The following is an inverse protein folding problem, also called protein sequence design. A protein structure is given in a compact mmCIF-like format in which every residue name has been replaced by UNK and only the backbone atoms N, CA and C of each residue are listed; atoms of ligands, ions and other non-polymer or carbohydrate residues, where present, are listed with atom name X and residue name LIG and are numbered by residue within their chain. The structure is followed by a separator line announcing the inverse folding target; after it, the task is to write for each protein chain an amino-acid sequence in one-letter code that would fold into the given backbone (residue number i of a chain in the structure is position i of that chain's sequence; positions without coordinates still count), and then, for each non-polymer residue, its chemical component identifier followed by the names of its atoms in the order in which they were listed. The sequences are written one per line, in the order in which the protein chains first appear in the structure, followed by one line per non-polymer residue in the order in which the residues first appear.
data_IF_170950736433
#
_entry.id   IF_170950736433
#
_cell.length_a   1.000
_cell.length_b   1.000
_cell.length_c   1.000
_cell.angle_alpha   90.00
_cell.angle_beta   90.00
_cell.angle_gamma   90.00
#
_symmetry.space_group_name_H-M   'P 1'
#
loop_
_entity.id
_entity.type
_entity.pdbx_description
1 polymer ?
#
# COMPACT_ATOMS: atom_id res chain seq x y z
N UNK A 1 -44.93 17.97 -24.72
CA UNK A 1 -45.25 17.50 -23.23
C UNK A 1 -43.94 17.21 -22.41
N UNK A 2 -43.67 17.77 -22.44
CA UNK A 2 -42.83 17.48 -20.90
C UNK A 2 -43.73 17.05 -19.98
N UNK A 3 -43.77 15.79 -19.62
CA UNK A 3 -44.68 15.15 -18.57
C UNK A 3 -43.32 15.71 -17.25
N UNK A 4 -43.70 16.50 -16.59
CA UNK A 4 -43.13 17.01 -14.70
C UNK A 4 -43.04 15.67 -14.20
N UNK A 5 -42.17 14.88 -14.22
CA UNK A 5 -42.16 13.98 -13.07
C UNK A 5 -42.53 13.94 -11.88
N UNK A 6 -43.70 13.19 -11.23
CA UNK A 6 -44.13 13.44 -10.17
C UNK A 6 -42.85 13.25 -8.84
N UNK A 7 -43.05 14.35 -7.86
CA UNK A 7 -42.47 14.70 -6.90
C UNK A 7 -42.02 13.15 -6.43
N UNK A 8 -42.64 12.34 -6.00
CA UNK A 8 -42.00 11.19 -5.80
C UNK A 8 -40.77 10.59 -7.01
N UNK A 9 -41.33 10.47 -8.24
CA UNK A 9 -40.15 9.75 -9.18
C UNK A 9 -38.82 11.36 -9.19
N UNK A 10 -38.81 12.23 -9.17
CA UNK A 10 -38.07 13.34 -8.60
C UNK A 10 -37.55 12.83 -7.50
N UNK A 11 -38.02 12.59 -6.49
CA UNK A 11 -37.11 12.40 -5.32
C UNK A 11 -36.31 10.96 -5.28
N UNK A 12 -36.74 9.80 -5.78
CA UNK A 12 -36.27 8.52 -6.61
C UNK A 12 -35.20 8.86 -7.17
N UNK A 13 -35.41 9.47 -8.12
CA UNK A 13 -33.85 9.89 -8.81
C UNK A 13 -32.69 10.87 -8.30
N UNK A 14 -33.07 11.91 -7.30
CA UNK A 14 -32.03 12.41 -6.32
C UNK A 14 -31.72 11.17 -5.64
N UNK A 15 -32.06 10.95 -4.60
CA UNK A 15 -31.51 9.55 -3.83
C UNK A 15 -30.98 8.22 -4.52
N UNK A 16 -31.18 8.61 -5.87
CA UNK A 16 -30.38 7.21 -6.76
C UNK A 16 -28.87 8.09 -7.12
N UNK A 17 -29.08 9.25 -7.40
CA UNK A 17 -27.97 10.02 -8.04
C UNK A 17 -26.83 10.43 -6.68
N UNK A 18 -27.61 10.62 -5.52
CA UNK A 18 -26.52 10.72 -4.62
C UNK A 18 -26.15 9.65 -3.76
N UNK A 19 -26.91 8.29 -3.93
CA UNK A 19 -26.05 6.95 -3.41
C UNK A 19 -25.36 7.08 -4.94
N UNK A 20 -24.74 7.31 -5.98
CA UNK A 20 -23.88 6.92 -7.02
C UNK A 20 -22.69 8.40 -6.99
N UNK A 21 -23.14 9.43 -6.74
CA UNK A 21 -21.75 10.13 -5.71
C UNK A 21 -21.76 9.88 -4.97
N UNK A 22 -21.64 9.65 -3.92
CA UNK A 22 -21.27 9.10 -2.38
C UNK A 22 -20.20 7.41 -3.21
N UNK A 23 -21.21 6.84 -4.22
CA UNK A 23 -19.83 5.87 -4.59
C UNK A 23 -18.66 6.13 -5.62
N UNK A 24 -19.35 7.04 -6.28
CA UNK A 24 -17.55 8.08 -7.16
C UNK A 24 -17.00 8.33 -6.06
N UNK A 25 -17.35 8.93 -5.01
CA UNK A 25 -16.06 9.52 -3.86
C UNK A 25 -15.60 8.38 -3.10
N UNK A 26 -16.46 7.09 -2.25
CA UNK A 26 -15.71 6.26 -2.50
C UNK A 26 -14.72 5.46 -3.25
N UNK A 27 -14.97 5.23 -4.42
CA UNK A 27 -13.54 4.69 -5.13
C UNK A 27 -12.80 5.72 -5.80
N UNK A 28 -12.81 7.23 -5.35
CA UNK A 28 -11.68 7.91 -4.92
C UNK A 28 -11.02 7.83 -4.38
N UNK A 29 -11.51 7.76 -2.50
CA UNK A 29 -10.19 7.24 -1.69
C UNK A 29 -9.98 5.93 -1.65
N UNK A 30 -10.61 5.03 -2.13
CA UNK A 30 -9.70 3.56 -2.22
C UNK A 30 -8.35 3.71 -3.44
N UNK A 31 -8.45 4.26 -4.28
CA UNK A 31 -7.68 4.55 -5.69
C UNK A 31 -6.44 5.68 -4.99
N UNK A 32 -6.74 6.13 -3.84
CA UNK A 32 -5.49 6.82 -3.34
C UNK A 32 -5.14 5.86 -2.29
N UNK A 33 -5.64 5.34 -1.67
CA UNK A 33 -5.38 4.19 -0.17
C UNK A 33 -4.47 3.03 -1.51
N UNK A 34 -4.90 2.52 -2.08
CA UNK A 34 -4.26 1.84 -2.96
C UNK A 34 -2.79 1.99 -3.54
N UNK A 35 -2.68 3.87 -4.00
CA UNK A 35 -1.68 3.76 -4.80
C UNK A 35 -0.95 4.00 -3.28
N UNK A 36 -1.13 4.78 -1.95
CA UNK A 36 -0.04 4.38 -0.89
C UNK A 36 0.23 2.89 -0.54
N UNK A 37 -0.44 2.14 -0.45
CA UNK A 37 -0.08 1.26 -0.48
C UNK A 37 0.51 0.32 -1.45
N UNK A 38 0.96 0.89 -3.00
CA UNK A 38 1.71 0.47 -3.50
C UNK A 38 3.41 1.35 -3.28
N UNK A 39 2.92 1.87 -2.76
CA UNK A 39 4.64 3.15 -1.90
C UNK A 39 4.92 2.41 -0.65
N UNK A 40 4.09 1.83 -0.18
CA UNK A 40 4.40 1.40 0.98
C UNK A 40 5.25 -0.40 0.94
N UNK A 41 4.99 -0.66 -0.06
CA UNK A 41 5.80 -1.89 -0.33
C UNK A 41 6.97 -1.69 -0.88
N UNK A 42 8.03 -2.51 -0.06
CA UNK A 42 9.20 -2.51 -1.12
C UNK A 42 9.70 -3.73 -1.61
N UNK A 43 9.68 -3.70 -3.19
CA UNK A 43 10.05 -4.74 -4.05
C UNK A 43 11.72 -5.39 -4.13
N UNK A 44 12.46 -4.46 -2.86
CA UNK A 44 13.91 -4.91 -2.73
C UNK A 44 14.00 -6.39 -1.41
N UNK A 45 12.34 -6.06 -0.44
CA UNK A 45 12.35 -6.75 0.07
C UNK A 45 12.17 -8.78 -0.37
N UNK A 46 10.95 -8.64 -1.32
CA UNK A 46 11.02 -9.68 -2.09
C UNK A 46 11.92 -10.24 -2.56
N UNK A 47 12.73 -9.45 -3.34
CA UNK A 47 13.69 -10.38 -4.29
C UNK A 47 14.81 -10.86 -3.16
N UNK A 48 15.18 -10.36 -2.01
CA UNK A 48 15.96 -10.94 -1.11
C UNK A 48 15.46 -12.57 -0.82
N UNK A 49 14.30 -12.21 -0.61
CA UNK A 49 13.24 -13.66 -0.18
C UNK A 49 13.92 -14.54 -1.11
N UNK A 50 13.37 -14.38 -2.29
CA UNK A 50 13.13 -15.16 -3.40
C UNK A 50 14.82 -15.32 -3.96
N UNK A 51 15.80 -14.61 -3.36
CA UNK A 51 17.44 -15.11 -3.31
C UNK A 51 17.42 -15.80 -2.54
N UNK A 52 17.20 -16.20 -1.34
CA UNK A 52 17.40 -16.90 0.02
C UNK A 52 16.93 -18.20 0.05
N UNK A 53 15.99 -18.01 -0.91
CA UNK A 53 14.85 -19.70 -1.18
C UNK A 53 15.84 -20.20 -2.28
N UNK A 54 16.57 -19.76 -3.00
CA UNK A 54 17.22 -20.67 -3.83
C UNK A 54 18.56 -21.14 -2.91
N UNK A 55 18.97 -20.50 -1.48
CA UNK A 55 20.33 -21.10 -0.69
C UNK A 55 19.80 -22.05 0.49
N UNK A 56 18.27 -22.50 0.39
CA UNK A 56 17.65 -23.41 1.45
C UNK A 56 18.22 -25.30 0.70
N UNK A 57 19.17 -25.55 1.81
CA UNK A 57 20.24 -26.49 2.10
C UNK A 57 18.73 -27.88 1.47
N UNK A 58 19.05 -27.95 0.25
CA UNK A 58 17.84 -29.89 0.09
C UNK A 58 18.96 -30.41 0.79
N UNK A 59 18.93 -31.12 1.65
CA UNK A 59 19.78 -32.37 2.20
C UNK A 59 18.68 -33.35 3.05
N UNK A 60 17.77 -33.51 3.12
CA UNK A 60 16.66 -33.97 4.06
C UNK A 60 16.20 -34.96 3.58
N UNK A 61 16.09 -35.42 2.29
CA UNK A 61 15.52 -36.56 1.65
C UNK A 61 16.47 -37.19 0.55
N UNK A 62 17.25 -37.72 0.71
CA UNK A 62 18.86 -38.81 0.11
C UNK A 62 18.45 -39.99 0.99
N UNK A 63 17.59 -40.17 1.93
CA UNK A 63 17.48 -41.71 3.05
C UNK A 63 17.02 -42.92 2.52
N UNK A 64 16.47 -42.57 1.13
CA UNK A 64 15.26 -43.96 0.30
C UNK A 64 15.85 -43.99 -1.27
N UNK A 65 17.33 -43.71 -1.61
CA UNK A 65 17.78 -44.39 -2.87
C UNK A 65 18.38 -45.78 -2.20
N UNK A 66 18.16 -46.82 -3.65
CA UNK A 66 18.95 -47.86 -3.38
C UNK A 66 20.06 -47.80 -3.63
N UNK A 67 20.90 -48.39 -2.78
CA UNK A 67 22.72 -48.22 -2.91
C UNK A 67 23.25 -48.29 -4.21
N UNK A 68 22.97 -47.21 -4.82
CA UNK A 68 23.81 -46.83 -6.10
C UNK A 68 25.24 -47.36 -5.68
N UNK A 69 25.90 -48.90 -6.15
CA UNK A 69 27.38 -48.76 -6.48
C UNK A 69 27.99 -47.77 -7.03
N UNK A 70 28.26 -46.67 -7.29
CA UNK A 70 28.85 -45.99 -8.44
C UNK A 70 30.05 -46.23 -8.65
N UNK A 71 29.94 -47.04 -10.20
CA UNK A 71 31.16 -47.40 -10.85
C UNK A 71 31.87 -45.98 -10.68
N UNK A 72 33.31 -46.30 -9.95
CA UNK A 72 34.51 -45.41 -10.01
C UNK A 72 34.89 -45.51 -11.17
N UNK A 73 34.77 -44.32 -11.59
CA UNK A 73 35.45 -43.76 -12.97
C UNK A 73 37.20 -44.41 -13.11
N UNK A 74 37.28 -45.10 -14.32
CA UNK A 74 38.81 -45.56 -14.21
C UNK A 74 39.45 -44.88 -13.54
N UNK A 75 40.95 -44.88 -12.73
CA UNK A 75 41.59 -44.52 -12.30
C UNK A 75 42.68 -44.25 -13.52
N UNK A 76 42.58 -43.28 -14.48
CA UNK A 76 43.55 -43.20 -15.38
C UNK A 76 44.28 -43.32 -14.35
N UNK A 77 45.38 -43.32 -14.62
CA UNK A 77 46.73 -43.06 -14.12
C UNK A 77 47.48 -41.46 -14.57
N UNK A 78 47.16 -41.05 -13.54
CA UNK A 78 47.49 -39.12 -13.33
C UNK A 78 48.47 -38.97 -13.95
N UNK A 79 49.13 -38.78 -15.26
CA UNK A 79 49.82 -38.55 -16.32
C UNK A 79 50.26 -37.34 -15.67
N UNK A 80 51.57 -37.32 -15.20
CA UNK A 80 52.20 -36.31 -13.91
C UNK A 80 52.23 -34.74 -15.19
N UNK A 81 52.15 -35.32 -16.54
CA UNK A 81 52.79 -33.78 -17.36
C UNK A 81 50.96 -33.88 -17.90
N UNK A 82 49.75 -34.21 -17.77
CA UNK A 82 48.54 -33.57 -17.61
C UNK A 82 48.02 -32.48 -16.25
N UNK A 83 48.23 -33.13 -15.44
CA UNK A 83 47.80 -32.73 -13.90
C UNK A 83 48.89 -31.18 -13.63
N UNK A 84 50.40 -31.34 -14.24
CA UNK A 84 51.12 -30.39 -14.25
C UNK A 84 50.49 -28.79 -15.44
N UNK A 85 50.47 -29.67 -16.50
CA UNK A 85 49.57 -28.60 -17.57
C UNK A 85 48.31 -27.81 -17.01
N UNK A 86 47.37 -29.14 -16.36
CA UNK A 86 46.04 -28.35 -15.60
C UNK A 86 46.36 -27.53 -14.77
N UNK A 87 47.35 -27.73 -13.75
CA UNK A 87 47.41 -26.90 -12.80
C UNK A 87 48.14 -25.31 -13.60
N UNK A 88 49.37 -25.14 -14.30
CA UNK A 88 49.72 -24.11 -15.82
C UNK A 88 48.75 -23.54 -15.88
N UNK A 89 47.78 -24.10 -16.83
CA UNK A 89 46.81 -23.16 -17.23
C UNK A 89 45.75 -22.72 -16.12
N UNK A 90 45.42 -23.70 -15.58
CA UNK A 90 44.80 -22.75 -14.22
C UNK A 90 45.25 -21.98 -13.14
N UNK A 91 45.76 -22.77 -12.61
CA UNK A 91 47.16 -21.30 -11.39
C UNK A 91 47.99 -20.40 -12.12
N UNK A 92 48.66 -20.19 -13.53
CA UNK A 92 49.47 -19.70 -14.08
C UNK A 92 48.61 -18.67 -14.89
N UNK A 93 47.64 -19.22 -15.63
CA UNK A 93 46.76 -18.77 -16.68
C UNK A 93 45.95 -18.12 -15.60
N UNK A 94 44.49 -18.94 -15.50
CA UNK A 94 43.53 -18.18 -14.84
C UNK A 94 43.46 -17.29 -13.83
N UNK A 95 44.00 -17.60 -12.50
CA UNK A 95 44.14 -17.43 -11.48
C UNK A 95 45.03 -16.05 -11.69
N UNK A 96 46.18 -16.01 -12.34
CA UNK A 96 47.31 -14.57 -12.15
C UNK A 96 46.74 -13.95 -13.19
N UNK A 97 45.59 -13.96 -13.89
CA UNK A 97 45.22 -13.19 -14.71
C UNK A 97 43.85 -12.64 -13.76
N UNK A 98 43.22 -13.43 -13.11
CA UNK A 98 42.34 -12.76 -11.77
C UNK A 98 42.77 -12.32 -10.73
N UNK A 99 44.16 -12.72 -10.30
CA UNK A 99 44.76 -12.29 -9.05
C UNK A 99 45.26 -10.80 -10.10
N UNK A 100 45.88 -10.50 -11.46
CA UNK A 100 46.07 -8.93 -11.23
C UNK A 100 45.03 -8.50 -11.71
N UNK A 101 43.70 -8.62 -12.65
CA UNK A 101 42.83 -8.03 -12.39
C UNK A 101 42.04 -7.93 -11.02
N UNK A 102 42.05 -8.22 -10.04
CA UNK A 102 41.73 -7.76 -8.68
C UNK A 102 42.71 -6.65 -8.24
N UNK A 103 44.04 -7.26 -8.52
CA UNK A 103 45.06 -5.76 -7.84
C UNK A 103 44.96 -4.67 -8.89
N UNK A 104 44.73 -4.81 -10.23
CA UNK A 104 44.17 -3.33 -10.94
C UNK A 104 42.93 -2.93 -10.44
N UNK A 105 41.97 -3.40 -9.90
CA UNK A 105 40.59 -2.92 -9.54
C UNK A 105 41.21 -2.55 -7.96
N UNK A 106 41.85 -2.68 -7.20
CA UNK A 106 42.58 -2.35 -5.64
C UNK A 106 42.56 -0.91 -5.95
N UNK A 107 44.28 -0.98 -7.03
CA UNK A 107 44.74 0.11 -7.72
C UNK A 107 43.60 1.28 -8.02
N UNK A 108 42.87 0.78 -8.89
CA UNK A 108 41.66 1.75 -9.42
C UNK A 108 40.88 2.29 -8.34
N UNK A 109 40.41 1.41 -7.11
CA UNK A 109 39.79 1.72 -5.99
C UNK A 109 40.74 2.97 -5.10
N UNK A 110 42.07 2.96 -5.12
CA UNK A 110 42.86 4.04 -4.56
C UNK A 110 42.55 4.68 -5.36
N UNK A 111 42.35 5.25 -6.32
CA UNK A 111 42.97 6.35 -7.55
C UNK A 111 41.95 6.84 -7.20
N UNK A 112 42.42 8.60 -7.01
CA UNK A 112 41.95 9.59 -6.12
C UNK A 112 41.19 10.15 -6.72
N UNK A 113 40.86 10.28 -8.24
CA UNK A 113 39.70 10.06 -8.79
C UNK A 113 38.56 9.65 -9.07
N UNK A 114 38.67 8.34 -8.95
CA UNK A 114 37.66 7.53 -8.33
C UNK A 114 37.19 7.55 -7.28
N UNK A 115 37.88 8.34 -6.51
CA UNK A 115 37.21 8.61 -4.65
C UNK A 115 37.03 9.65 -4.93
N UNK A 116 36.78 10.65 -5.71
CA UNK A 116 36.63 12.22 -5.75
C UNK A 116 35.33 12.00 -6.40
N UNK A 117 34.94 10.70 -7.29
CA UNK A 117 34.30 10.87 -7.97
C UNK A 117 32.76 9.76 -7.32
N UNK A 118 33.40 9.03 -6.68
CA UNK A 118 32.32 8.58 -5.43
C UNK A 118 31.87 8.79 -4.56
N UNK A 119 32.66 10.01 -4.00
CA UNK A 119 32.08 10.94 -3.07
C UNK A 119 30.94 12.15 -3.41
N UNK A 120 31.40 12.27 -4.68
CA UNK A 120 30.58 13.24 -5.37
C UNK A 120 29.19 12.46 -5.54
N UNK A 121 29.38 11.30 -5.89
CA UNK A 121 27.97 10.18 -6.46
C UNK A 121 27.06 10.30 -5.23
N UNK A 122 27.84 10.06 -4.00
CA UNK A 122 27.45 9.81 -2.98
C UNK A 122 26.33 10.96 -2.07
N UNK A 123 27.06 12.44 -2.71
CA UNK A 123 26.93 13.74 -2.19
C UNK A 123 25.23 14.39 -2.81
N UNK A 124 25.50 13.82 -4.65
CA UNK A 124 24.09 13.23 -5.51
C UNK A 124 23.33 12.88 -4.84
N UNK A 125 23.36 11.41 -4.79
CA UNK A 125 22.17 10.23 -4.50
C UNK A 125 22.10 11.10 -2.89
N UNK A 126 22.48 11.62 -1.93
CA UNK A 126 21.71 12.43 -0.83
C UNK A 126 20.84 12.87 -1.24
N UNK A 127 21.24 14.05 -2.02
CA UNK A 127 20.68 15.60 -2.37
C UNK A 127 19.03 15.06 -3.06
N UNK A 128 19.29 13.83 -4.24
CA UNK A 128 18.20 13.22 -4.62
C UNK A 128 17.60 12.73 -3.54
N UNK A 129 17.55 11.90 -2.58
CA UNK A 129 16.97 11.25 -1.83
C UNK A 129 16.40 12.23 -0.76
N UNK A 130 16.66 13.18 -0.27
CA UNK A 130 16.46 14.79 0.14
C UNK A 130 15.50 15.12 -0.38
N UNK A 131 15.39 15.12 -1.46
CA UNK A 131 14.10 16.17 -2.61
C UNK A 131 12.96 14.86 -2.67
N UNK A 132 13.46 13.19 -2.71
CA UNK A 132 12.13 12.88 -2.99
C UNK A 132 11.76 12.67 -1.35
N UNK A 133 12.49 12.37 -0.74
CA UNK A 133 11.51 12.83 0.89
C UNK A 133 10.66 13.99 0.89
N UNK A 134 11.31 15.29 0.66
CA UNK A 134 10.62 16.44 0.40
C UNK A 134 9.45 15.88 -0.45
N UNK A 135 9.55 15.55 -1.56
CA UNK A 135 8.09 15.50 -2.51
C UNK A 135 7.29 14.22 -2.01
N UNK A 136 7.61 13.26 -1.79
CA UNK A 136 6.94 12.26 -0.71
C UNK A 136 5.69 12.58 0.29
N UNK A 137 6.59 13.78 1.14
CA UNK A 137 6.13 14.49 2.64
C UNK A 137 4.90 15.27 2.10
N UNK A 138 5.33 15.77 1.06
CA UNK A 138 3.68 16.79 0.32
C UNK A 138 3.00 16.38 -0.64
N UNK A 139 3.42 14.88 -0.88
CA UNK A 139 2.30 14.11 -1.48
C UNK A 139 1.46 13.70 -0.69
N UNK A 140 2.14 12.79 0.45
CA UNK A 140 1.32 12.68 1.19
C UNK A 140 0.82 13.40 2.16
N UNK A 141 0.99 14.83 2.57
CA UNK A 141 -0.23 15.37 2.70
C UNK A 141 -0.90 16.14 2.25
N UNK A 142 -1.07 16.51 0.74
CA UNK A 142 -1.70 16.58 -0.14
C UNK A 142 -2.97 15.54 -0.26
N UNK A 143 -2.97 14.35 -0.39
CA UNK A 143 -3.27 13.01 -0.02
C UNK A 143 -4.40 13.06 0.95
N UNK A 144 -3.95 13.45 2.42
CA UNK A 144 -4.65 13.85 3.52
C UNK A 144 -5.95 14.65 3.40
N UNK A 145 -5.31 15.53 2.91
CA UNK A 145 -6.21 17.26 2.69
C UNK A 145 -7.33 16.53 2.04
N UNK A 146 -7.34 15.58 1.02
CA UNK A 146 -8.33 15.22 -0.21
C UNK A 146 -8.95 14.11 0.59
N UNK A 147 -8.37 13.18 1.30
CA UNK A 147 -9.64 12.25 1.70
C UNK A 147 -10.32 12.53 2.73
N UNK A 148 -9.98 13.85 3.38
CA UNK A 148 -10.41 14.66 4.74
C UNK A 148 -11.64 15.32 3.86
N UNK A 149 -11.39 15.60 2.61
CA UNK A 149 -12.59 16.67 2.16
C UNK A 149 -13.56 15.42 1.59
N UNK A 150 -13.26 14.24 0.61
CA UNK A 150 -14.09 13.28 0.32
C UNK A 150 -14.90 13.01 1.65
N UNK A 151 -14.46 12.82 2.62
CA UNK A 151 -15.29 12.20 3.87
C UNK A 151 -16.00 13.23 4.30
N UNK A 152 -16.02 14.87 4.58
CA UNK A 152 -16.84 15.89 4.67
C UNK A 152 -17.64 15.38 3.52
N UNK A 153 -17.23 15.25 2.32
CA UNK A 153 -18.62 15.29 1.32
C UNK A 153 -19.38 14.44 1.39
N UNK A 154 -18.37 12.89 1.74
CA UNK A 154 -19.84 12.01 1.97
C UNK A 154 -20.57 11.78 2.91
N UNK A 155 -20.34 12.54 4.04
CA UNK A 155 -21.68 13.10 5.31
C UNK A 155 -22.38 14.12 5.16
N UNK A 156 -22.14 14.78 4.15
CA UNK A 156 -23.17 16.08 3.34
C UNK A 156 -23.87 15.21 2.54
N UNK A 157 -23.82 13.90 1.87
CA UNK A 157 -24.75 13.19 0.92
C UNK A 157 -25.09 12.37 1.63
N UNK A 158 -24.54 11.66 3.06
CA UNK A 158 -25.41 10.79 3.83
C UNK A 158 -26.60 11.07 3.96
N UNK A 159 -26.30 12.32 4.95
CA UNK A 159 -27.48 13.35 5.69
C UNK A 159 -28.59 13.58 4.61
N UNK A 160 -28.07 13.67 2.82
CA UNK A 160 -29.32 14.10 2.41
C UNK A 160 -30.07 13.38 2.08
N UNK A 161 -29.31 12.20 2.00
CA UNK A 161 -29.91 10.50 1.31
C UNK A 161 -30.63 10.44 2.87
N UNK A 162 -30.55 10.46 4.10
CA UNK A 162 -31.16 10.12 5.68
C UNK A 162 -32.76 11.01 5.15
N UNK A 163 -32.48 12.41 4.45
CA UNK A 163 -33.68 13.11 4.61
C UNK A 163 -34.27 12.98 3.57
N UNK A 164 -33.57 12.52 2.22
CA UNK A 164 -34.70 12.08 1.14
C UNK A 164 -35.33 11.02 1.21
N UNK A 165 -35.03 10.22 2.06
CA UNK A 165 -35.23 8.62 2.20
C UNK A 165 -36.56 8.69 2.84
N UNK A 166 -36.32 8.84 4.15
CA UNK A 166 -37.60 9.73 5.04
C UNK A 166 -38.71 10.45 4.31
N UNK A 167 -38.45 11.28 3.77
CA UNK A 167 -39.44 11.67 2.95
C UNK A 167 -40.24 11.05 2.16
N UNK A 168 -39.17 10.25 1.24
CA UNK A 168 -39.80 9.18 0.16
C UNK A 168 -40.35 8.39 1.18
N UNK A 169 -40.57 7.73 2.04
CA UNK A 169 -41.28 6.65 2.86
C UNK A 169 -42.19 7.27 3.33
N UNK A 170 -42.19 8.78 4.15
CA UNK A 170 -43.43 9.02 4.33
C UNK A 170 -44.25 9.39 3.18
N UNK A 171 -44.02 9.96 2.35
CA UNK A 171 -44.63 10.35 0.92
C UNK A 171 -45.49 9.19 0.66
N UNK A 172 -44.64 7.75 0.22
CA UNK A 172 -45.35 6.37 0.05
C UNK A 172 -46.39 6.15 1.02
N UNK A 173 -46.12 6.39 2.16
CA UNK A 173 -47.02 5.60 3.39
C UNK A 173 -48.20 6.79 2.96
N UNK A 174 -48.32 7.92 3.46
CA UNK A 174 -49.75 8.92 3.68
C UNK A 174 -50.12 8.55 2.13
N UNK A 175 -49.82 8.34 1.07
CA UNK A 175 -50.11 8.15 0.49
C UNK A 175 -50.85 6.80 -0.14
N UNK A 176 -50.29 5.98 0.06
CA UNK A 176 -51.27 4.61 0.66
C UNK A 176 -52.36 4.43 1.62
N UNK A 177 -52.12 5.39 2.29
CA UNK A 177 -53.31 5.40 3.40
C UNK A 177 -54.31 6.31 3.22
N UNK A 178 -54.05 7.15 2.75
CA UNK A 178 -54.83 8.65 1.48
C UNK A 178 -55.98 7.37 0.98
N UNK A 179 -55.51 6.29 0.13
CA UNK A 179 -55.79 5.76 -0.93
C UNK A 179 -57.56 4.96 -0.11
N UNK A 180 -56.56 4.31 1.16
CA UNK A 180 -57.43 3.49 2.21
C UNK A 180 -58.94 4.50 2.86
N UNK A 181 -58.50 5.66 2.79
CA UNK A 181 -59.51 6.86 3.83
C UNK A 181 -61.36 6.19 3.05
N UNK A 182 -61.12 6.10 1.62
CA UNK A 182 -62.80 5.43 1.07
C UNK A 182 -62.98 4.26 1.67
N UNK A 183 -62.43 3.16 2.50
CA UNK A 183 -62.78 1.58 2.79
C UNK A 183 -63.14 2.15 4.19
N UNK A 184 -64.14 0.95 4.89
CA UNK A 184 -64.32 0.91 6.11
C UNK A 184 -64.11 -0.41 6.57
N UNK A 185 -63.11 -0.11 7.67
CA UNK A 185 -62.68 -0.23 8.63
C UNK A 185 -63.00 -1.64 9.57
N UNK A 186 -62.76 -2.88 9.44
CA UNK A 186 -63.57 -3.83 10.29
C UNK A 186 -62.54 -3.99 11.66
N UNK A 187 -63.57 -4.31 12.71
CA UNK A 187 -62.72 -4.08 14.64
C UNK A 187 -61.71 -5.74 14.20
N UNK A 188 -61.43 -6.04 13.52
CA UNK A 188 -60.86 -7.58 13.68
C UNK A 188 -59.37 -7.99 13.59
N UNK A 189 -58.17 -8.76 13.89
CA UNK A 189 -57.04 -9.10 13.70
C UNK A 189 -56.78 -9.90 12.60
N UNK A 190 -56.43 -9.79 11.61
CA UNK A 190 -56.42 -8.52 11.10
C UNK A 190 -57.35 -7.45 10.86
N UNK A 191 -57.01 -6.36 10.50
CA UNK A 191 -57.77 -5.36 9.87
C UNK A 191 -58.33 -5.02 8.14
N UNK A 192 -59.22 -5.39 7.98
CA UNK A 192 -59.87 -5.73 6.51
C UNK A 192 -60.68 -4.33 6.53
N UNK A 193 -60.07 -3.75 4.89
CA UNK A 193 -60.76 -3.10 4.43
C UNK A 193 -62.05 -3.18 3.45
N UNK A 194 -63.06 -2.76 3.24
CA UNK A 194 -63.95 -3.31 2.05
C UNK A 194 -64.91 -2.03 2.07
N UNK A 195 -65.33 -1.55 0.47
CA UNK A 195 -66.31 -0.95 0.18
C UNK A 195 -67.42 -0.67 -0.51
N UNK A 196 -68.69 -0.81 -0.09
CA UNK A 196 -69.83 -0.98 -0.59
C UNK A 196 -70.06 -0.43 -1.80
N UNK A 197 -70.99 -1.38 -2.57
CA UNK A 197 -71.49 -0.96 -3.99
C UNK A 197 -72.05 0.75 -3.49
N UNK A 198 -73.10 0.90 -2.45
CA UNK A 198 -73.71 2.27 -2.17
C UNK A 198 -74.22 2.03 -1.16
N UNK A 199 -73.71 3.20 -0.20
CA UNK A 199 -73.82 3.57 1.25
C UNK A 199 -75.10 3.84 1.08
N UNK A 200 -75.23 3.29 2.86
CA UNK A 200 -76.61 3.36 3.97
C UNK A 200 -75.49 4.69 5.03
N UNK A 201 -76.87 5.31 5.52
CA UNK A 201 -76.33 6.36 6.79
C UNK A 201 -75.37 5.57 7.80
N UNK A 202 -75.70 4.45 7.81
CA UNK A 202 -74.86 3.31 8.92
C UNK A 202 -73.58 3.11 8.60
N UNK A 203 -73.34 2.78 6.98
CA UNK A 203 -72.11 2.71 6.15
C UNK A 203 -71.21 3.85 6.39
N UNK A 204 -71.95 5.04 5.94
CA UNK A 204 -71.67 6.20 5.81
C UNK A 204 -70.64 7.00 7.41
N UNK A 205 -71.56 6.76 8.48
CA UNK A 205 -70.68 6.82 9.85
C UNK A 205 -69.18 5.75 10.36
N UNK A 206 -69.71 4.28 9.67
CA UNK A 206 -68.61 3.23 9.58
C UNK A 206 -67.10 4.28 8.76
N UNK A 207 -67.36 4.88 7.28
CA UNK A 207 -66.52 5.19 6.67
C UNK A 207 -65.81 6.71 7.46
N UNK A 208 -66.80 7.39 8.05
CA UNK A 208 -66.23 8.61 8.61
C UNK A 208 -65.46 8.21 10.02
N UNK A 209 -65.64 6.87 10.99
CA UNK A 209 -64.59 6.42 12.05
C UNK A 209 -63.22 5.86 11.28
N UNK A 210 -63.54 5.34 10.13
CA UNK A 210 -62.63 4.97 9.45
C UNK A 210 -61.32 6.10 9.15
N UNK A 211 -61.73 7.31 8.10
CA UNK A 211 -60.91 8.52 8.46
C UNK A 211 -61.01 8.69 9.42
N UNK A 212 -61.14 9.09 10.53
CA UNK A 212 -60.48 9.09 11.89
C UNK A 212 -59.33 8.60 11.94
N UNK A 213 -59.76 7.18 12.03
CA UNK A 213 -58.64 6.16 12.23
C UNK A 213 -56.94 6.52 11.31
N UNK A 214 -57.54 6.47 9.84
CA UNK A 214 -56.58 6.90 8.75
C UNK A 214 -56.03 7.94 9.00
N UNK A 215 -56.43 8.87 9.61
CA UNK A 215 -56.13 10.37 10.16
C UNK A 215 -54.80 10.19 11.45
N UNK A 216 -54.84 9.53 12.35
CA UNK A 216 -54.42 9.17 13.95
C UNK A 216 -53.54 8.35 13.13
N UNK A 217 -53.54 7.71 11.67
CA UNK A 217 -51.94 6.57 11.42
C UNK A 217 -50.97 7.70 10.51
N UNK A 218 -51.68 8.63 9.83
CA UNK A 218 -50.62 9.55 9.06
C UNK A 218 -50.22 9.98 9.94
N UNK A 219 -50.83 10.73 11.36
CA UNK A 219 -49.98 11.84 11.50
C UNK A 219 -48.88 11.53 12.91
N UNK A 220 -49.24 9.50 13.05
CA UNK A 220 -48.32 8.91 13.65
C UNK A 220 -47.04 8.64 12.99
N UNK A 221 -47.36 8.64 11.45
CA UNK A 221 -46.48 8.22 10.41
C UNK A 221 -45.55 9.64 10.13
N UNK A 222 -46.10 11.25 10.30
CA UNK A 222 -45.49 12.52 10.10
C UNK A 222 -44.31 12.43 11.03
N UNK A 223 -44.90 11.99 12.41
CA UNK A 223 -43.89 12.06 13.36
C UNK A 223 -42.52 11.29 13.68
N UNK A 224 -42.93 9.63 13.35
CA UNK A 224 -41.89 8.78 13.61
C UNK A 224 -40.71 9.21 12.16
N UNK A 225 -39.53 8.51 12.61
CA UNK A 225 -38.19 8.78 11.92
C UNK A 225 -37.84 7.77 11.29
N UNK A 226 -38.12 7.60 9.90
CA UNK A 226 -37.74 6.23 8.81
C UNK A 226 -35.93 6.49 8.10
N UNK A 227 -36.01 7.15 8.94
CA UNK A 227 -33.91 7.26 8.81
C UNK A 227 -32.88 6.08 8.71
N UNK A 228 -32.31 5.87 7.58
CA UNK A 228 -31.37 5.06 6.85
C UNK A 228 -30.34 5.11 7.84
N UNK A 229 -29.26 4.14 8.46
CA UNK A 229 -28.56 3.81 9.01
C UNK A 229 -27.21 3.47 8.20
N UNK A 230 -26.32 4.54 7.89
CA UNK A 230 -25.40 4.08 7.15
C UNK A 230 -23.94 3.61 8.03
N UNK A 231 -23.56 2.79 7.50
CA UNK A 231 -21.95 2.67 8.60
C UNK A 231 -20.76 3.20 8.56
N UNK A 232 -20.48 3.46 9.46
CA UNK A 232 -19.30 4.75 9.42
C UNK A 232 -18.00 4.01 8.78
N UNK A 233 -17.21 4.04 7.28
CA UNK A 233 -15.99 3.48 7.17
C UNK A 233 -14.87 4.08 7.97
N UNK A 234 -13.87 3.51 8.38
CA UNK A 234 -12.66 4.27 9.24
C UNK A 234 -11.85 4.19 7.92
N UNK A 235 -11.55 5.31 6.98
CA UNK A 235 -10.87 5.46 5.84
C UNK A 235 -9.73 6.28 6.73
N UNK A 236 -9.88 7.03 7.60
CA UNK A 236 -8.50 7.96 8.52
C UNK A 236 -7.67 7.05 9.15
N UNK A 237 -8.20 5.88 9.68
CA UNK A 237 -7.25 5.08 10.75
C UNK A 237 -6.70 4.31 9.49
N UNK A 238 -6.87 3.88 7.81
CA UNK A 238 -6.41 3.22 7.09
C UNK A 238 -4.98 3.89 6.65
N UNK A 239 -5.41 4.99 6.28
CA UNK A 239 -4.47 6.08 6.28
C UNK A 239 -3.62 6.38 7.14
N UNK A 240 -4.18 6.55 8.47
CA UNK A 240 -2.71 6.48 9.20
C UNK A 240 -1.68 5.86 9.65
N UNK A 241 -2.50 4.25 9.35
CA UNK A 241 -1.73 3.00 9.15
C UNK A 241 -0.75 3.21 8.00
N UNK A 242 -0.75 3.32 7.34
CA UNK A 242 -0.26 3.59 5.63
C UNK A 242 0.85 4.72 5.80
N UNK A 243 0.31 6.03 6.48
CA UNK A 243 1.35 6.64 6.27
C UNK A 243 2.60 6.15 7.55
N UNK A 244 2.09 5.53 8.44
CA UNK A 244 2.93 5.30 9.38
C UNK A 244 4.09 4.32 9.05
N UNK A 245 4.14 3.45 8.32
CA UNK A 245 4.26 2.22 7.35
C UNK A 245 5.54 3.25 6.61
N UNK A 246 5.24 3.99 5.90
CA UNK A 246 5.50 4.87 4.94
C UNK A 246 6.89 5.98 5.24
N UNK A 247 6.61 6.08 6.94
CA UNK A 247 7.55 6.55 7.47
C UNK A 247 8.22 6.25 8.57
N UNK A 248 8.17 5.05 8.91
CA UNK A 248 8.98 3.69 9.24
C UNK A 248 9.69 3.14 8.08
N UNK A 249 10.01 2.79 7.21
CA UNK A 249 10.23 2.64 5.85
C UNK A 249 11.67 3.68 5.40
N UNK A 250 11.28 4.68 5.57
CA UNK A 250 12.18 6.38 5.46
C UNK A 250 12.95 5.88 6.41
N UNK A 251 12.82 5.66 7.70
CA UNK A 251 13.41 6.10 8.91
C UNK A 251 14.66 4.21 8.72
N UNK A 252 14.18 3.35 8.71
CA UNK A 252 14.91 2.22 8.34
C UNK A 252 15.95 2.60 7.47
N UNK A 253 15.96 3.01 6.23
CA UNK A 253 16.75 3.01 5.11
C UNK A 253 18.10 3.80 5.51
N UNK A 254 17.56 5.04 6.55
CA UNK A 254 18.88 5.67 6.96
C UNK A 254 19.52 5.02 8.14
N UNK A 255 19.31 4.22 9.24
CA UNK A 255 19.41 3.38 10.27
C UNK A 255 20.74 2.28 9.13
N UNK A 256 19.92 1.60 8.53
CA UNK A 256 21.06 0.77 7.82
C UNK A 256 21.96 1.66 6.63
N UNK A 257 21.76 2.82 6.09
CA UNK A 257 23.17 3.52 5.71
C UNK A 257 23.75 4.09 6.42
N UNK A 258 23.90 4.56 8.27
CA UNK A 258 24.38 5.10 8.93
C UNK A 258 25.46 3.74 9.01
N UNK A 259 24.99 2.55 8.97
CA UNK A 259 25.72 1.62 9.84
C UNK A 259 26.85 1.19 8.61
N UNK A 260 26.36 1.01 7.28
CA UNK A 260 27.12 0.98 5.76
C UNK A 260 28.36 1.85 5.81
N UNK A 261 28.08 3.40 6.11
CA UNK A 261 29.05 4.75 5.95
C UNK A 261 30.23 4.42 7.14
N UNK A 262 29.60 4.06 7.87
CA UNK A 262 30.48 3.96 9.15
C UNK A 262 31.54 2.25 9.29
N UNK A 263 30.90 1.49 8.65
CA UNK A 263 31.66 0.31 8.44
C UNK A 263 33.23 0.09 7.17
N UNK A 264 32.16 1.03 6.05
CA UNK A 264 33.47 1.88 4.90
C UNK A 264 34.63 2.39 5.59
N UNK A 265 34.39 3.64 7.19
CA UNK A 265 35.47 3.93 7.55
C UNK A 265 36.79 3.31 8.12
N UNK A 266 35.92 2.40 8.52
CA UNK A 266 36.86 1.62 9.23
C UNK A 266 37.36 0.41 8.87
N UNK A 267 37.12 0.15 7.93
CA UNK A 267 37.87 -1.02 6.74
C UNK A 267 39.14 0.00 6.22
N UNK A 268 39.35 1.48 6.05
CA UNK A 268 40.09 2.00 5.13
C UNK A 268 40.84 2.64 6.44
N UNK A 269 40.75 2.58 7.77
CA UNK A 269 41.76 2.84 8.78
C UNK A 269 42.74 1.59 8.84
N UNK A 270 41.82 0.69 8.58
CA UNK A 270 42.92 -0.68 9.26
C UNK A 270 43.89 -1.05 8.26
N UNK A 271 43.93 -0.81 7.13
CA UNK A 271 44.66 -0.88 6.50
C UNK A 271 46.29 0.41 6.18
N UNK A 272 45.71 1.25 6.84
CA UNK A 272 46.68 2.36 6.94
C UNK A 272 47.96 2.13 7.84
N UNK A 273 47.49 1.33 8.98
CA UNK A 273 48.15 0.94 10.40
C UNK A 273 48.73 -0.15 9.99
N UNK A 274 48.92 -0.90 9.05
CA UNK A 274 49.55 -1.75 8.87
C UNK A 274 50.73 -1.66 7.78
N UNK A 275 51.10 -0.62 7.27
CA UNK A 275 52.31 -0.62 6.71
C UNK A 275 53.23 0.38 7.28
N UNK A 276 53.28 0.58 8.09
CA UNK A 276 54.73 1.74 9.22
C UNK A 276 55.71 0.96 9.83
N UNK A 277 56.56 0.21 9.99
CA UNK A 277 57.51 -0.49 10.41
C UNK A 277 58.38 -1.48 9.47
N UNK A 278 59.46 -0.66 8.74
CA UNK A 278 60.72 -0.58 8.38
C UNK A 278 61.05 0.09 8.23
N UNK A 279 61.74 1.23 8.70
CA UNK A 279 63.42 1.32 7.83
C UNK A 279 63.88 2.47 9.04
N UNK A 280 64.86 2.25 9.91
CA UNK A 280 65.60 3.33 10.39
C UNK A 280 67.08 2.65 10.11
N UNK A 281 68.34 3.27 10.25
CA UNK A 281 69.42 2.90 10.77
C UNK A 281 70.16 1.68 9.15
N UNK A 282 71.08 3.28 8.42
CA UNK A 282 72.44 2.95 8.64
C UNK A 282 73.20 3.98 7.87
N UNK A 283 73.46 5.89 8.69
CA UNK A 283 74.95 6.58 8.84
C UNK A 283 75.99 5.33 7.45
N UNK A 284 76.69 6.23 7.34
CA UNK A 284 77.31 7.38 6.86
C UNK A 284 78.50 7.67 6.69
N UNK A 285 78.80 8.81 5.70
CA UNK A 285 80.48 9.11 5.35
C UNK A 285 80.68 9.14 3.83
N UNK A 286 81.05 10.23 3.81
CA UNK A 286 81.95 11.42 3.14
C UNK A 286 82.91 10.86 1.74
N UNK A 287 83.23 11.67 1.02
CA UNK A 287 83.77 13.06 0.85
C UNK A 287 83.83 13.95 -0.72
N UNK A 288 84.33 14.89 -0.61
CA UNK A 288 85.29 15.91 -1.58
C UNK A 288 84.52 15.72 -3.19
N UNK A 289 85.19 16.85 -3.67
CA UNK A 289 85.31 18.17 -4.18
C UNK A 289 85.37 18.68 -5.20
N UNK A 290 85.07 20.02 -5.64
CA UNK A 290 85.95 20.55 -6.75
C UNK A 290 85.47 20.23 -8.31
N UNK A 291 85.43 21.84 -8.68
CA UNK A 291 85.51 22.42 -10.21
C UNK A 291 85.27 22.02 -11.41
N UNK A 292 84.66 22.59 -12.21
CA UNK A 292 84.83 24.52 -12.18
C UNK A 292 83.08 24.93 -12.83
#
# INVERSE_FOLDING_TARGET
MKEFLSENERLKLKIKNNYFEKNAIRSKIVNYLNRLTDLSIDHNVEDIKKQKQKRISSNENLDKLPEFKIEKRPKLEEDETTVNRNKRLLQIGLFDHLRKAKDALEQEKTDEKVIMHNLQNKRVEEKIHEVKRHFEKIELDDIEMKIIAYIKDIKMIEECIKQDEDKLMKLNLISHYEKMKNFISTNTYPTIFWCPFKFNDKTRILQKNTEEFIKKKIDAIKSTNYQVEFKDENWLDEFDKLKRIIKNKNNEYFKNKSDDDQNNMYENDIVNKSGSHHNDVLEEKKCISVYS
#
